data_IF_390856292296
#
_entry.id   IF_390856292296
#
_cell.length_a   1.000
_cell.length_b   1.000
_cell.length_c   1.000
_cell.angle_alpha   90.00
_cell.angle_beta   90.00
_cell.angle_gamma   90.00
#
_symmetry.space_group_name_H-M   'P 1'
#
loop_
_entity.id
_entity.type
_entity.pdbx_description
1 polymer ?
#
# COMPACT_ATOMS: atom_id res chain seq x y z
N UNK A 1 -33.07 29.66 -31.70
CA UNK A 1 -32.97 28.26 -30.66
C UNK A 1 -31.81 27.50 -31.10
N UNK A 2 -30.45 28.07 -30.05
CA UNK A 2 -29.19 27.55 -31.00
C UNK A 2 -29.44 26.43 -29.14
N UNK A 3 -29.08 25.29 -29.96
CA UNK A 3 -28.70 23.85 -28.75
C UNK A 3 -27.68 24.18 -28.53
N UNK A 4 -27.26 23.85 -27.39
CA UNK A 4 -26.15 24.22 -26.44
C UNK A 4 -25.51 22.80 -26.94
N UNK A 5 -24.07 23.38 -27.04
CA UNK A 5 -22.73 22.73 -26.94
C UNK A 5 -22.01 21.19 -26.61
N UNK A 6 -22.12 20.36 -27.90
CA UNK A 6 -20.64 19.56 -27.59
C UNK A 6 -20.12 19.66 -26.19
N UNK A 7 -20.18 19.15 -24.95
CA UNK A 7 -19.43 19.24 -24.20
C UNK A 7 -18.41 17.99 -24.23
N UNK A 8 -17.39 17.52 -24.40
CA UNK A 8 -16.80 16.30 -23.62
C UNK A 8 -17.34 15.71 -22.61
N UNK A 9 -17.86 14.35 -22.38
CA UNK A 9 -18.34 13.72 -20.56
C UNK A 9 -16.96 13.77 -20.44
N UNK A 10 -16.14 14.95 -19.54
CA UNK A 10 -15.21 14.96 -18.60
C UNK A 10 -15.49 13.95 -17.77
N UNK A 11 -15.24 12.81 -18.36
CA UNK A 11 -15.37 11.36 -17.64
C UNK A 11 -14.58 11.51 -15.86
N UNK A 12 -15.26 11.47 -14.77
CA UNK A 12 -15.56 11.49 -13.50
C UNK A 12 -13.74 10.75 -13.33
N UNK A 13 -13.03 11.45 -12.87
CA UNK A 13 -11.73 11.10 -12.49
C UNK A 13 -11.70 10.72 -11.10
N UNK A 14 -12.35 9.37 -11.17
CA UNK A 14 -12.35 8.68 -9.83
C UNK A 14 -10.99 8.94 -8.94
N UNK A 15 -11.17 9.76 -8.23
CA UNK A 15 -9.98 9.26 -7.23
C UNK A 15 -10.41 8.65 -5.93
N UNK A 16 -9.43 7.95 -5.74
CA UNK A 16 -9.24 7.37 -4.79
C UNK A 16 -8.46 7.54 -3.41
N UNK A 17 -8.64 8.02 -2.25
CA UNK A 17 -8.41 8.10 -1.05
C UNK A 17 -7.92 6.80 -0.14
N UNK A 18 -6.69 6.99 0.18
CA UNK A 18 -6.59 5.44 1.92
C UNK A 18 -5.95 6.06 2.91
N UNK A 19 -6.53 6.31 3.93
CA UNK A 19 -5.92 6.67 5.43
C UNK A 19 -5.13 5.41 6.13
N UNK A 20 -4.15 5.61 6.43
CA UNK A 20 -3.51 4.39 6.83
C UNK A 20 -2.72 4.80 8.41
N UNK A 21 -2.35 4.06 9.47
CA UNK A 21 -1.64 4.07 10.32
C UNK A 21 -0.64 3.24 10.25
N UNK A 22 0.66 3.61 10.16
CA UNK A 22 1.56 2.19 9.90
C UNK A 22 2.16 2.40 10.85
N UNK A 23 2.45 1.13 11.07
CA UNK A 23 3.08 0.07 12.22
C UNK A 23 4.57 -0.52 11.51
N UNK A 24 5.83 0.19 12.09
CA UNK A 24 7.47 -0.15 12.08
C UNK A 24 7.60 -1.29 12.97
N UNK A 25 7.86 -2.33 12.37
CA UNK A 25 8.44 -3.51 13.23
C UNK A 25 9.59 -3.54 13.02
N UNK A 26 10.52 -3.59 14.30
CA UNK A 26 12.25 -3.62 14.16
C UNK A 26 12.25 -5.10 14.14
N UNK A 27 11.37 -6.34 14.60
CA UNK A 27 11.61 -7.86 14.07
C UNK A 27 10.53 -8.32 13.50
N UNK A 28 10.49 -9.48 12.74
CA UNK A 28 9.22 -9.94 12.66
C UNK A 28 8.00 -10.80 13.04
N UNK A 29 8.67 -10.80 14.31
CA UNK A 29 7.75 -11.31 15.47
C UNK A 29 7.17 -10.12 16.14
N UNK A 30 7.49 -9.62 15.97
CA UNK A 30 6.78 -7.90 16.92
C UNK A 30 5.48 -7.78 16.83
N UNK A 31 4.41 -7.68 17.48
CA UNK A 31 3.07 -7.70 17.87
C UNK A 31 2.89 -6.21 17.40
N UNK A 32 1.80 -6.31 16.28
CA UNK A 32 1.27 -4.84 16.20
C UNK A 32 1.46 -3.80 17.63
N UNK A 33 0.73 -4.26 18.44
CA UNK A 33 0.33 -3.11 19.49
C UNK A 33 2.27 -2.68 20.34
N UNK A 34 3.06 -3.16 19.80
CA UNK A 34 4.49 -3.36 20.28
C UNK A 34 5.35 -2.77 19.32
N UNK A 35 4.81 -2.16 18.24
CA UNK A 35 5.31 -1.66 17.02
C UNK A 35 5.68 -0.55 17.33
N UNK A 36 6.52 0.29 16.52
CA UNK A 36 6.47 1.91 16.26
C UNK A 36 5.06 2.34 15.47
N UNK A 37 4.26 2.87 16.22
CA UNK A 37 3.40 4.00 15.30
C UNK A 37 3.71 4.69 14.54
N UNK A 38 3.49 5.58 13.31
CA UNK A 38 3.76 6.49 13.06
C UNK A 38 2.30 7.39 12.28
N UNK A 39 2.70 8.67 12.39
CA UNK A 39 1.59 9.47 11.71
C UNK A 39 0.58 8.80 10.83
N UNK A 40 -0.56 9.32 10.81
CA UNK A 40 -1.87 8.61 9.94
C UNK A 40 -1.44 9.70 9.27
N UNK A 41 -1.71 9.13 7.90
CA UNK A 41 -1.44 9.46 6.49
C UNK A 41 -2.42 9.20 5.36
N UNK A 42 -2.83 10.14 4.47
CA UNK A 42 -3.55 9.90 3.45
C UNK A 42 -2.82 10.15 2.34
N UNK A 43 -2.95 8.73 1.43
CA UNK A 43 -3.00 8.43 0.35
C UNK A 43 -3.70 8.56 -0.03
N UNK A 44 -3.40 9.16 -2.11
CA UNK A 44 -4.44 9.36 -2.60
C UNK A 44 -3.77 9.23 -4.32
N UNK A 45 -4.63 8.77 -5.09
CA UNK A 45 -4.31 8.29 -6.43
C UNK A 45 -5.49 7.77 -7.52
N UNK A 46 -5.47 8.41 -8.61
CA UNK A 46 -6.26 7.75 -9.90
C UNK A 46 -6.75 6.46 -9.76
N UNK A 47 -5.53 5.70 -9.14
CA UNK A 47 -5.69 4.21 -9.24
C UNK A 47 -4.98 3.87 -7.10
N UNK A 48 -5.88 2.27 -7.29
CA UNK A 48 -4.97 1.57 -6.08
C UNK A 48 -3.41 1.33 -6.48
N UNK A 49 -2.92 1.07 -7.53
CA UNK A 49 -1.42 1.22 -7.63
C UNK A 49 -0.71 2.40 -7.48
N UNK A 50 -1.09 3.76 -8.07
CA UNK A 50 -0.59 5.02 -7.35
C UNK A 50 -0.97 5.52 -5.91
N UNK A 51 -1.86 4.69 -5.24
CA UNK A 51 -1.58 5.02 -4.02
C UNK A 51 -0.63 4.19 -3.53
N UNK A 52 -0.59 2.80 -4.15
CA UNK A 52 0.54 1.68 -3.25
C UNK A 52 2.21 2.42 -3.40
N UNK A 53 1.89 2.88 -5.02
CA UNK A 53 3.37 3.52 -5.47
C UNK A 53 3.46 4.60 -3.90
N UNK A 54 2.46 5.42 -3.75
CA UNK A 54 2.99 6.61 -3.08
C UNK A 54 3.15 6.31 -1.55
N UNK A 55 2.29 4.96 -1.16
CA UNK A 55 2.97 4.56 0.36
C UNK A 55 4.42 3.88 0.16
N UNK A 56 4.95 3.07 -0.81
CA UNK A 56 6.19 2.60 -1.04
C UNK A 56 7.63 3.38 -1.35
N UNK A 57 7.39 4.30 -2.03
CA UNK A 57 7.88 5.55 -1.95
C UNK A 57 8.21 6.66 -0.53
N UNK A 58 6.92 6.46 0.39
CA UNK A 58 7.21 6.70 1.70
C UNK A 58 7.86 6.05 2.79
N UNK A 59 7.43 4.50 2.49
CA UNK A 59 7.73 3.75 3.60
C UNK A 59 9.04 2.71 3.47
N UNK A 60 9.60 3.28 2.30
CA UNK A 60 9.89 2.05 1.48
C UNK A 60 11.98 2.07 2.21
N UNK A 61 12.22 3.39 3.01
CA UNK A 61 13.49 3.73 3.58
C UNK A 61 12.91 3.28 5.07
N UNK A 62 12.44 2.59 5.25
CA UNK A 62 12.15 2.05 7.22
C UNK A 62 12.58 0.75 6.81
N UNK A 63 12.35 0.42 5.84
CA UNK A 63 12.78 -1.44 4.97
C UNK A 63 14.22 -1.58 4.97
N UNK A 64 14.61 -2.13 5.98
CA UNK A 64 16.24 -2.55 6.24
C UNK A 64 16.47 -4.00 5.31
N UNK A 65 15.49 -4.71 4.80
CA UNK A 65 16.27 -5.41 3.47
C UNK A 65 15.33 -6.45 3.78
N UNK A 66 15.40 -7.52 2.74
CA UNK A 66 14.10 -9.07 3.01
C UNK A 66 15.23 -9.81 3.36
N UNK A 67 15.20 -10.70 3.86
CA UNK A 67 15.31 -12.14 4.00
C UNK A 67 14.96 -13.27 3.10
N UNK A 68 15.96 -13.24 1.91
CA UNK A 68 15.62 -15.06 1.40
C UNK A 68 16.46 -15.98 1.13
N UNK A 69 15.75 -17.42 0.86
CA UNK A 69 16.76 -18.65 1.16
C UNK A 69 16.87 -18.64 -0.03
N UNK A 70 17.71 -19.11 -1.05
CA UNK A 70 18.27 -19.88 -1.36
C UNK A 70 19.48 -20.45 -1.70
N UNK A 71 18.91 -22.14 -2.21
CA UNK A 71 19.79 -23.18 -1.69
C UNK A 71 20.44 -23.49 -0.63
N UNK A 72 19.43 -23.58 0.51
CA UNK A 72 19.90 -23.33 1.35
C UNK A 72 20.97 -22.45 2.47
N UNK A 73 21.23 -21.65 1.79
CA UNK A 73 22.13 -19.71 2.15
C UNK A 73 20.94 -18.74 2.28
N UNK A 74 20.95 -18.07 3.61
CA UNK A 74 20.46 -16.35 3.32
C UNK A 74 20.84 -15.43 3.12
N UNK A 75 20.58 -14.71 2.37
CA UNK A 75 20.95 -13.39 1.49
C UNK A 75 20.37 -12.23 1.86
N UNK A 76 20.24 -10.96 2.15
CA UNK A 76 19.49 -9.93 2.37
C UNK A 76 19.88 -9.14 1.08
N UNK A 77 18.36 -9.04 0.65
CA UNK A 77 17.91 -8.66 -0.78
C UNK A 77 17.16 -6.91 -0.79
N UNK A 78 17.52 -6.04 -1.26
CA UNK A 78 17.03 -4.74 -1.09
C UNK A 78 15.38 -4.97 -1.63
N UNK A 79 14.70 -4.86 -1.51
CA UNK A 79 12.77 -5.25 -1.97
C UNK A 79 12.97 -4.07 -2.29
N UNK A 80 12.17 -4.41 -3.93
CA UNK A 80 11.38 -3.07 -4.80
C UNK A 80 10.14 -2.98 -4.57
N UNK A 81 9.35 -2.00 -5.40
CA UNK A 81 7.99 -2.03 -5.40
C UNK A 81 7.36 -3.15 -5.86
N UNK A 82 7.48 -4.04 -6.63
CA UNK A 82 6.91 -5.30 -7.29
C UNK A 82 7.16 -6.59 -6.25
N UNK A 83 8.33 -6.63 -5.14
CA UNK A 83 8.09 -7.45 -4.14
C UNK A 83 7.32 -6.79 -2.93
N UNK A 84 6.43 -5.77 -2.72
CA UNK A 84 6.32 -4.90 -1.71
C UNK A 84 5.22 -5.97 -0.60
N UNK A 85 4.76 -6.78 -0.99
CA UNK A 85 3.49 -7.22 0.11
C UNK A 85 4.52 -8.46 0.71
N UNK A 86 5.33 -8.96 0.33
CA UNK A 86 6.55 -9.40 1.09
C UNK A 86 6.92 -8.64 2.47
N UNK A 87 7.07 -7.54 2.63
CA UNK A 87 7.96 -6.26 3.46
C UNK A 87 6.63 -5.24 4.05
N UNK A 88 5.68 -5.27 3.52
CA UNK A 88 4.71 -4.28 3.79
C UNK A 88 3.49 -5.19 3.86
N UNK A 89 2.49 -4.45 4.94
CA UNK A 89 1.40 -5.66 4.85
C UNK A 89 0.60 -4.48 4.87
N UNK A 90 -0.63 -4.54 4.16
CA UNK A 90 -2.44 -3.65 4.24
C UNK A 90 -3.12 -4.44 5.49
N UNK A 91 -3.45 -3.96 6.25
CA UNK A 91 -4.44 -4.44 7.55
C UNK A 91 -5.90 -3.77 7.10
N UNK A 92 -7.11 -4.61 7.31
CA UNK A 92 -8.07 -3.86 7.71
C UNK A 92 -9.33 -4.57 8.33
N UNK A 93 -9.41 -4.13 10.10
CA UNK A 93 -10.23 -4.65 10.78
C UNK A 93 -9.38 -5.93 11.41
N UNK A 94 -7.85 -5.43 11.08
CA UNK A 94 -7.40 -7.08 12.16
C UNK A 94 -6.89 -7.70 11.21
N UNK A 95 -7.22 -7.74 9.77
CA UNK A 95 -7.11 -8.95 8.50
C UNK A 95 -5.80 -8.75 7.52
N UNK A 96 -5.12 -9.08 7.60
CA UNK A 96 -4.23 -9.04 6.12
C UNK A 96 -5.47 -8.65 4.73
N UNK A 97 -4.78 -7.34 4.40
CA UNK A 97 -6.15 -6.86 3.12
C UNK A 97 -4.84 -7.51 2.34
N UNK A 98 -5.06 -8.54 1.27
CA UNK A 98 -4.48 -9.05 0.25
C UNK A 98 -4.32 -7.78 -0.95
N UNK A 99 -3.26 -7.37 -1.59
CA UNK A 99 -2.77 -6.38 -2.99
C UNK A 99 -3.42 -7.23 -3.98
N UNK A 100 -3.97 -8.17 -4.06
CA UNK A 100 -4.47 -8.58 -4.75
C UNK A 100 -6.08 -9.00 -5.12
N UNK A 101 -6.72 -8.59 -4.04
CA UNK A 101 -8.08 -8.41 -3.59
C UNK A 101 -8.63 -6.62 -3.95
N UNK A 102 -9.79 -6.90 -5.51
CA UNK A 102 -10.27 -5.44 -5.28
C UNK A 102 -10.71 -4.78 -4.30
N UNK A 103 -10.26 -3.21 -4.21
CA UNK A 103 -10.79 -2.64 -3.53
C UNK A 103 -12.40 -2.73 -2.61
N UNK A 104 -12.95 -2.87 -3.79
CA UNK A 104 -14.11 -3.33 -2.80
C UNK A 104 -14.41 -4.77 -1.64
N UNK A 105 -13.62 -5.28 -2.40
CA UNK A 105 -13.52 -6.83 -1.02
C UNK A 105 -12.50 -6.15 0.07
N UNK A 106 -11.96 -5.33 0.96
CA UNK A 106 -11.51 -4.98 1.78
C UNK A 106 -12.56 -4.74 2.65
N UNK A 107 -13.59 -4.48 2.67
CA UNK A 107 -14.70 -4.14 3.88
C UNK A 107 -15.35 -5.68 4.21
N UNK A 108 -15.20 -6.74 3.70
CA UNK A 108 -15.88 -7.75 3.77
C UNK A 108 -15.41 -8.62 4.84
#
# INVERSE_FOLDING_TARGET
RVSIDDLPDEGDQHFLRLVVEPIVKSTVGQRDATGRHLEIIAASGASFADIMHKLWEKFSGNIKGQAVKTDDTWSLETPTEASWSSVMQLKSNGRIASATKTPELWNK
#
